data_IF_151517208910
#
_entry.id   IF_151517208910
#
_cell.length_a   1.000
_cell.length_b   1.000
_cell.length_c   1.000
_cell.angle_alpha   90.00
_cell.angle_beta   90.00
_cell.angle_gamma   90.00
#
_symmetry.space_group_name_H-M   'P 1'
#
loop_
_entity.id
_entity.type
_entity.pdbx_description
1 polymer ?
#
# COMPACT_ATOMS: atom_id res chain seq x y z
N UNK A 1 1.95 -32.05 -21.27
CA UNK A 1 1.97 -32.33 -22.20
C UNK A 1 0.83 -30.74 -23.25
N UNK A 2 1.90 -30.18 -23.62
CA UNK A 2 1.25 -29.20 -24.55
C UNK A 2 -0.03 -29.55 -25.12
N UNK A 3 -0.98 -29.26 -25.14
CA UNK A 3 -2.11 -29.43 -25.97
C UNK A 3 -1.85 -28.74 -27.25
N UNK A 4 -2.12 -29.28 -28.31
CA UNK A 4 -1.57 -28.23 -29.85
C UNK A 4 -2.65 -27.33 -30.18
N UNK A 5 -1.78 -26.25 -29.41
CA UNK A 5 -3.08 -24.52 -29.57
C UNK A 5 -3.69 -24.43 -30.84
N UNK A 6 -2.75 -25.61 -32.17
CA UNK A 6 -3.46 -25.21 -33.61
C UNK A 6 -4.75 -25.71 -33.51
N UNK A 7 -5.02 -26.97 -32.56
CA UNK A 7 -6.21 -27.70 -32.61
C UNK A 7 -7.89 -26.79 -32.20
N UNK A 8 -7.40 -26.07 -31.32
CA UNK A 8 -8.16 -24.99 -30.55
C UNK A 8 -9.28 -23.95 -31.69
N UNK A 9 -10.46 -24.00 -30.88
CA UNK A 9 -11.67 -23.24 -32.11
C UNK A 9 -11.42 -21.97 -31.77
N UNK A 10 -10.97 -21.17 -32.83
CA UNK A 10 -10.74 -19.49 -33.64
C UNK A 10 -9.21 -19.28 -33.34
N UNK A 11 -8.27 -20.45 -33.25
CA UNK A 11 -7.00 -20.40 -33.39
C UNK A 11 -6.71 -20.92 -34.81
N UNK A 12 -6.39 -19.89 -35.51
CA UNK A 12 -5.89 -20.30 -37.08
C UNK A 12 -4.33 -19.89 -37.61
N UNK A 13 -4.00 -20.24 -38.24
CA UNK A 13 -2.07 -20.37 -38.11
C UNK A 13 -1.56 -18.44 -38.13
N UNK A 14 -1.65 -17.84 -38.39
CA UNK A 14 -1.66 -16.55 -37.60
C UNK A 14 -1.85 -15.67 -36.75
N UNK A 15 -2.72 -16.34 -35.81
CA UNK A 15 -2.98 -16.36 -34.25
C UNK A 15 -2.00 -16.98 -33.49
N UNK A 16 -2.08 -18.63 -33.67
CA UNK A 16 -1.06 -19.47 -32.70
C UNK A 16 0.51 -18.71 -32.45
N UNK A 17 1.02 -18.41 -33.21
CA UNK A 17 2.08 -18.21 -32.62
C UNK A 17 2.00 -17.09 -31.31
N UNK A 18 1.27 -15.81 -31.83
CA UNK A 18 1.06 -14.73 -30.54
C UNK A 18 0.76 -15.68 -29.45
N UNK A 19 -0.37 -16.97 -29.36
CA UNK A 19 -1.15 -17.71 -28.36
C UNK A 19 -0.26 -18.57 -27.59
N UNK A 20 0.43 -19.34 -28.29
CA UNK A 20 1.70 -20.10 -27.81
C UNK A 20 2.79 -19.31 -27.19
N UNK A 21 3.13 -17.90 -27.61
CA UNK A 21 4.41 -17.30 -26.82
C UNK A 21 3.41 -16.59 -25.54
N UNK A 22 2.15 -16.00 -25.34
CA UNK A 22 1.91 -16.12 -24.41
C UNK A 22 1.39 -17.14 -23.02
N UNK A 23 1.53 -18.44 -23.58
CA UNK A 23 0.87 -19.65 -23.00
C UNK A 23 2.66 -20.22 -22.33
N UNK A 24 3.88 -20.01 -22.51
CA UNK A 24 4.76 -20.66 -21.60
C UNK A 24 6.06 -19.51 -22.98
N UNK A 25 6.43 -19.42 -21.62
CA UNK A 25 8.25 -18.19 -21.77
C UNK A 25 9.13 -19.31 -22.63
N UNK A 26 8.88 -20.93 -21.98
CA UNK A 26 9.98 -21.84 -22.88
C UNK A 26 9.55 -21.53 -24.33
N UNK A 27 8.21 -21.95 -24.46
CA UNK A 27 8.04 -21.88 -26.22
C UNK A 27 7.70 -20.73 -26.68
N UNK A 28 7.75 -19.76 -26.33
CA UNK A 28 7.86 -18.21 -26.99
C UNK A 28 9.49 -18.49 -27.33
N UNK A 29 10.47 -18.65 -25.95
CA UNK A 29 12.19 -18.62 -26.42
C UNK A 29 12.55 -19.44 -27.45
N UNK A 30 11.93 -20.85 -27.64
CA UNK A 30 11.73 -21.51 -28.78
C UNK A 30 11.38 -21.06 -30.11
N UNK A 31 10.17 -20.67 -30.29
CA UNK A 31 9.52 -19.97 -31.06
C UNK A 31 10.83 -18.60 -31.33
N UNK A 32 11.33 -18.06 -30.66
CA UNK A 32 11.79 -16.78 -31.04
C UNK A 32 13.23 -17.22 -31.79
N UNK A 33 14.01 -18.43 -31.14
CA UNK A 33 15.16 -18.79 -31.81
C UNK A 33 15.24 -19.85 -32.92
N UNK A 34 14.34 -20.37 -33.01
CA UNK A 34 13.40 -21.28 -34.50
C UNK A 34 13.25 -20.23 -35.63
N UNK A 35 12.94 -18.86 -35.35
CA UNK A 35 12.51 -17.51 -36.39
C UNK A 35 13.90 -17.26 -36.52
N UNK A 36 14.69 -16.62 -35.60
CA UNK A 36 16.04 -15.91 -35.53
C UNK A 36 16.76 -17.29 -36.40
N UNK A 37 16.70 -18.32 -35.95
CA UNK A 37 17.54 -19.58 -36.73
C UNK A 37 17.00 -19.58 -38.74
N UNK A 38 16.04 -19.75 -38.73
CA UNK A 38 15.04 -19.69 -39.40
C UNK A 38 15.78 -17.88 -41.09
N UNK A 39 15.31 -17.09 -40.31
CA UNK A 39 16.06 -15.89 -40.89
C UNK A 39 17.28 -15.69 -41.64
N UNK A 40 18.60 -16.44 -40.27
CA UNK A 40 19.55 -16.26 -40.54
C UNK A 40 19.91 -17.69 -41.52
N UNK A 41 18.90 -18.51 -42.01
CA UNK A 41 19.77 -19.60 -42.64
C UNK A 41 19.03 -19.01 -44.27
N UNK A 42 18.20 -18.21 -44.56
CA UNK A 42 17.25 -17.62 -45.47
C UNK A 42 18.26 -16.78 -46.01
N UNK A 43 19.09 -15.76 -44.92
CA UNK A 43 19.43 -14.73 -45.43
C UNK A 43 20.95 -14.90 -45.77
N UNK A 44 20.93 -16.50 -45.61
CA UNK A 44 23.14 -16.36 -45.95
C UNK A 44 23.40 -16.96 -47.22
N UNK A 45 24.32 -16.92 -47.96
CA UNK A 45 24.82 -17.40 -49.05
C UNK A 45 25.60 -18.22 -49.31
N UNK A 46 25.90 -19.44 -47.77
CA UNK A 46 26.68 -20.21 -47.77
C UNK A 46 25.74 -21.18 -48.18
N UNK A 47 26.47 -22.17 -48.39
CA UNK A 47 25.50 -23.30 -48.36
C UNK A 47 24.68 -24.29 -47.55
N UNK A 48 24.13 -25.12 -47.25
CA UNK A 48 23.33 -25.53 -45.82
C UNK A 48 24.50 -26.83 -44.90
N UNK A 49 25.23 -27.35 -45.85
CA UNK A 49 26.32 -28.59 -45.34
C UNK A 49 26.66 -27.38 -44.39
N UNK A 50 27.86 -25.95 -45.10
CA UNK A 50 28.74 -25.15 -44.53
C UNK A 50 27.65 -24.53 -43.12
N UNK A 51 26.51 -24.23 -43.13
CA UNK A 51 25.98 -23.35 -42.40
C UNK A 51 25.96 -24.28 -41.08
N UNK A 52 25.05 -25.70 -41.38
CA UNK A 52 24.76 -26.58 -40.24
C UNK A 52 26.40 -26.78 -39.49
N UNK A 53 27.68 -26.68 -40.18
CA UNK A 53 28.84 -27.21 -39.78
C UNK A 53 29.01 -26.22 -38.62
N UNK A 54 29.10 -24.99 -39.27
CA UNK A 54 28.92 -23.54 -38.37
C UNK A 54 28.28 -23.58 -37.26
N UNK A 55 26.66 -24.13 -37.29
CA UNK A 55 25.95 -23.86 -36.16
C UNK A 55 26.23 -24.79 -35.11
N UNK A 56 26.87 -25.94 -35.74
CA UNK A 56 27.46 -27.46 -34.17
C UNK A 56 28.63 -26.90 -34.58
N UNK A 57 29.70 -26.29 -34.42
CA UNK A 57 30.97 -25.79 -33.97
C UNK A 57 30.51 -24.92 -33.45
N UNK A 58 29.62 -24.29 -33.13
CA UNK A 58 28.91 -22.55 -32.21
C UNK A 58 28.47 -23.77 -30.96
N UNK A 59 27.56 -24.60 -30.83
CA UNK A 59 26.88 -25.14 -30.45
C UNK A 59 28.24 -26.28 -28.99
N UNK A 60 29.40 -26.70 -30.10
CA UNK A 60 29.91 -27.65 -29.81
C UNK A 60 31.15 -26.87 -28.75
N UNK A 61 32.08 -25.50 -29.35
CA UNK A 61 32.86 -24.97 -29.00
C UNK A 61 32.68 -23.20 -28.40
N UNK A 62 31.62 -23.10 -28.84
CA UNK A 62 30.96 -21.44 -28.48
C UNK A 62 30.28 -21.76 -27.22
N UNK A 63 29.25 -22.37 -27.43
CA UNK A 63 28.05 -22.06 -26.30
C UNK A 63 28.85 -23.38 -25.13
N UNK A 64 29.24 -22.52 -23.80
CA UNK A 64 29.52 -23.42 -22.75
C UNK A 64 28.72 -23.05 -21.66
N UNK A 65 28.17 -24.62 -20.95
CA UNK A 65 27.40 -24.15 -19.95
C UNK A 65 28.38 -24.70 -18.39
N UNK A 66 28.00 -24.32 -17.61
CA UNK A 66 28.68 -24.54 -16.18
C UNK A 66 27.55 -25.30 -15.20
N UNK A 67 28.26 -26.63 -15.33
CA UNK A 67 27.53 -27.83 -14.70
C UNK A 67 27.70 -27.58 -13.51
N UNK A 68 26.89 -27.57 -12.13
CA UNK A 68 27.95 -27.71 -10.70
C UNK A 68 27.06 -29.20 -10.64
N UNK A 69 28.21 -29.49 -9.88
CA UNK A 69 27.57 -31.13 -9.60
C UNK A 69 27.88 -31.36 -7.91
N UNK A 70 26.49 -31.54 -7.41
CA UNK A 70 26.52 -31.90 -5.97
C UNK A 70 26.57 -33.11 -5.19
N UNK A 71 27.34 -32.93 -4.09
CA UNK A 71 27.35 -34.31 -3.54
C UNK A 71 26.48 -34.09 -2.40
N UNK A 72 26.34 -35.73 -1.99
CA UNK A 72 24.97 -35.98 -0.72
C UNK A 72 25.51 -34.68 0.27
N UNK A 73 26.81 -34.27 0.69
CA UNK A 73 27.37 -33.21 1.88
C UNK A 73 27.40 -32.06 1.33
N UNK A 74 27.01 -31.87 -0.34
CA UNK A 74 26.90 -30.28 -0.41
C UNK A 74 25.42 -29.70 -0.08
N UNK A 75 25.42 -28.16 0.18
CA UNK A 75 24.03 -27.80 0.83
C UNK A 75 23.85 -26.91 -1.34
N UNK A 76 22.91 -27.45 -1.95
CA UNK A 76 22.76 -26.77 -2.86
C UNK A 76 22.33 -25.39 -2.66
N UNK A 77 21.57 -24.84 -1.83
CA UNK A 77 21.29 -23.51 -0.94
C UNK A 77 21.86 -22.52 -0.77
N UNK A 78 23.24 -23.07 -0.15
CA UNK A 78 24.58 -22.49 0.24
C UNK A 78 25.52 -22.02 -0.95
N UNK A 79 25.38 -22.79 -2.25
CA UNK A 79 26.42 -23.40 -3.36
C UNK A 79 25.56 -21.90 -4.17
N UNK A 80 24.21 -21.82 -4.06
CA UNK A 80 23.42 -20.72 -5.14
C UNK A 80 23.34 -19.70 -4.17
N UNK A 81 23.49 -19.21 -2.97
CA UNK A 81 23.29 -17.96 -2.46
C UNK A 81 24.81 -17.38 -2.35
N UNK A 82 25.46 -18.41 -2.59
CA UNK A 82 27.08 -17.88 -2.28
C UNK A 82 27.61 -17.21 -3.76
N UNK A 83 26.77 -18.19 -5.12
CA UNK A 83 26.77 -17.69 -6.52
C UNK A 83 26.48 -16.29 -6.04
N UNK A 84 25.11 -16.17 -5.89
CA UNK A 84 24.04 -15.00 -6.30
C UNK A 84 25.28 -13.71 -5.69
N UNK A 85 25.35 -14.30 -4.58
CA UNK A 85 26.01 -13.03 -3.80
C UNK A 85 27.35 -12.24 -4.30
N UNK A 86 27.75 -12.88 -5.64
CA UNK A 86 29.00 -12.60 -6.19
C UNK A 86 28.40 -11.77 -8.02
N UNK A 87 27.44 -12.02 -8.38
CA UNK A 87 26.72 -11.70 -9.89
C UNK A 87 25.65 -10.31 -9.11
N UNK A 88 24.58 -10.27 -10.14
CA UNK A 88 23.61 -9.36 -9.78
C UNK A 88 22.55 -10.03 -8.93
N UNK A 89 22.21 -9.33 -7.30
CA UNK A 89 21.41 -9.74 -6.28
C UNK A 89 20.37 -9.93 -6.91
N UNK A 90 19.90 -11.50 -6.44
CA UNK A 90 18.91 -11.90 -6.55
C UNK A 90 17.77 -10.88 -5.60
N UNK A 91 16.32 -10.35 -5.56
CA UNK A 91 15.82 -10.10 -4.58
C UNK A 91 15.41 -10.99 -3.92
N UNK A 92 15.09 -10.22 -2.39
CA UNK A 92 14.81 -11.40 -1.51
C UNK A 92 13.72 -12.30 -1.84
N UNK A 93 12.71 -11.53 -2.44
CA UNK A 93 11.12 -12.71 -3.07
C UNK A 93 11.84 -13.94 -4.03
N UNK A 94 12.76 -13.24 -4.72
CA UNK A 94 13.29 -14.35 -5.91
C UNK A 94 13.88 -15.34 -4.52
N UNK A 95 14.94 -14.90 -3.86
CA UNK A 95 15.36 -16.45 -3.17
C UNK A 95 14.30 -17.22 -1.93
N UNK A 96 12.96 -16.24 -1.62
CA UNK A 96 12.04 -17.32 -1.50
C UNK A 96 11.31 -17.82 -1.77
N UNK A 97 11.01 -17.91 -3.29
CA UNK A 97 10.54 -18.58 -4.64
C UNK A 97 11.40 -19.78 -4.33
N UNK A 98 12.57 -19.73 -4.96
CA UNK A 98 13.77 -20.90 -5.16
C UNK A 98 14.02 -21.35 -4.57
N UNK A 99 13.88 -20.81 -2.90
CA UNK A 99 13.95 -21.94 -1.73
C UNK A 99 12.41 -22.61 -1.47
N UNK A 100 11.46 -22.24 -2.02
CA UNK A 100 10.42 -22.92 -1.36
C UNK A 100 10.63 -24.21 -2.32
N UNK A 101 10.61 -23.78 -4.03
CA UNK A 101 10.85 -24.91 -4.95
C UNK A 101 11.86 -26.11 -4.64
N UNK A 102 13.04 -25.83 -4.42
CA UNK A 102 14.21 -26.33 -3.91
C UNK A 102 14.34 -27.42 -2.94
N UNK A 103 13.01 -27.45 -2.29
CA UNK A 103 12.81 -27.97 -0.91
C UNK A 103 12.00 -29.14 -1.09
N UNK A 104 10.99 -29.08 -2.48
CA UNK A 104 10.31 -30.40 -2.85
C UNK A 104 11.31 -31.40 -2.92
N UNK A 105 10.58 -32.35 -2.26
CA UNK A 105 11.39 -33.77 -2.65
C UNK A 105 11.05 -34.20 -4.38
N UNK A 106 11.79 -34.45 -4.59
CA UNK A 106 11.67 -34.73 -6.31
C UNK A 106 10.42 -35.80 -6.44
N UNK A 107 9.63 -36.62 -5.98
CA UNK A 107 9.05 -37.90 -6.13
C UNK A 107 7.28 -37.91 -5.48
N UNK A 108 6.87 -36.95 -4.92
CA UNK A 108 6.02 -36.96 -4.14
C UNK A 108 5.16 -36.01 -5.08
N UNK A 109 5.38 -34.77 -4.73
CA UNK A 109 4.66 -33.77 -5.55
C UNK A 109 4.47 -33.08 -6.88
N UNK A 110 3.38 -32.86 -7.41
CA UNK A 110 3.51 -32.34 -8.72
C UNK A 110 3.85 -30.87 -8.87
N UNK A 111 5.26 -30.23 -8.61
CA UNK A 111 5.50 -29.16 -8.82
C UNK A 111 5.09 -28.09 -9.75
N UNK A 112 4.74 -28.53 -11.09
CA UNK A 112 4.56 -28.03 -11.73
C UNK A 112 2.80 -27.49 -11.86
N UNK A 113 1.98 -28.54 -11.21
CA UNK A 113 0.84 -28.07 -11.09
C UNK A 113 0.57 -27.34 -9.96
N UNK A 114 1.53 -27.05 -8.92
CA UNK A 114 1.63 -26.57 -7.66
C UNK A 114 2.11 -25.06 -7.77
N UNK A 115 2.96 -24.69 -9.04
CA UNK A 115 3.51 -23.83 -9.07
C UNK A 115 2.45 -23.35 -9.99
N UNK A 116 1.76 -23.54 -11.25
CA UNK A 116 0.75 -22.93 -11.69
C UNK A 116 -0.38 -22.73 -11.15
N UNK A 117 -1.12 -23.46 -9.95
CA UNK A 117 -2.20 -22.93 -9.06
C UNK A 117 -1.71 -21.65 -8.05
N UNK A 118 -0.35 -21.71 -7.42
CA UNK A 118 -0.51 -21.18 -6.59
C UNK A 118 0.86 -20.01 -6.27
N UNK A 119 1.61 -19.91 -7.35
CA UNK A 119 2.47 -19.01 -7.36
C UNK A 119 2.72 -18.85 -8.63
N UNK A 120 2.03 -19.11 -9.81
CA UNK A 120 2.40 -18.00 -11.13
C UNK A 120 2.22 -16.98 -11.53
N UNK A 121 0.94 -16.22 -10.70
CA UNK A 121 0.29 -15.15 -10.34
C UNK A 121 1.56 -13.51 -9.79
N UNK A 122 2.23 -14.77 -8.91
CA UNK A 122 3.45 -13.75 -8.23
C UNK A 122 4.34 -13.47 -9.43
N UNK A 123 5.21 -13.90 -10.39
CA UNK A 123 5.68 -13.87 -11.02
C UNK A 123 5.31 -13.59 -12.25
N UNK A 124 3.76 -13.74 -12.75
CA UNK A 124 3.51 -13.11 -14.04
C UNK A 124 3.66 -12.00 -14.27
N UNK A 125 4.07 -11.26 -15.51
CA UNK A 125 4.12 -9.50 -15.52
C UNK A 125 3.04 -8.90 -16.28
N UNK A 126 1.86 -10.35 -16.58
CA UNK A 126 0.94 -9.74 -17.13
C UNK A 126 -0.59 -9.54 -15.84
N UNK A 127 0.08 -10.40 -14.68
CA UNK A 127 -1.22 -10.33 -14.12
C UNK A 127 -2.04 -8.99 -13.41
N UNK A 128 -3.04 -9.09 -13.03
CA UNK A 128 -3.65 -7.86 -12.85
C UNK A 128 -3.24 -6.98 -11.89
N UNK A 129 -2.73 -7.44 -11.07
CA UNK A 129 -2.34 -7.07 -9.70
C UNK A 129 -0.66 -6.74 -9.83
N UNK A 130 -0.03 -5.73 -9.97
CA UNK A 130 1.31 -5.62 -9.78
C UNK A 130 2.26 -5.91 -9.12
N UNK A 131 2.70 -7.47 -8.71
CA UNK A 131 3.69 -7.64 -7.43
C UNK A 131 4.51 -7.19 -7.94
N UNK A 132 5.67 -7.03 -9.10
CA UNK A 132 6.70 -6.28 -8.98
C UNK A 132 6.79 -5.23 -8.81
N UNK A 133 6.05 -4.34 -8.83
CA UNK A 133 5.73 -3.25 -9.46
C UNK A 133 6.71 -2.10 -7.59
N UNK A 134 7.27 -1.20 -8.01
CA UNK A 134 8.02 -0.70 -6.76
C UNK A 134 6.86 0.46 -6.41
N UNK A 135 6.75 -0.14 -4.75
CA UNK A 135 5.63 1.37 -4.04
C UNK A 135 6.55 1.69 -3.00
N UNK A 136 6.71 2.84 -2.70
CA UNK A 136 6.65 3.17 -1.56
C UNK A 136 6.17 3.27 0.19
N UNK A 137 6.79 2.81 1.10
CA UNK A 137 6.40 2.75 2.58
C UNK A 137 7.67 3.53 3.25
N UNK A 138 7.27 4.43 3.81
CA UNK A 138 8.09 5.36 4.46
C UNK A 138 9.13 6.07 3.51
N UNK A 139 10.56 5.05 4.34
CA UNK A 139 11.88 5.37 3.34
C UNK A 139 12.34 3.92 2.72
N UNK A 140 11.16 3.30 2.67
CA UNK A 140 11.88 2.03 1.92
C UNK A 140 10.61 2.31 0.48
N UNK A 141 11.52 1.75 -0.47
CA UNK A 141 11.10 1.48 -1.73
C UNK A 141 11.26 0.08 -2.11
N UNK A 142 10.38 -0.87 -2.15
CA UNK A 142 10.17 -2.15 -2.51
C UNK A 142 8.95 -2.77 -3.40
N UNK A 143 9.34 -3.94 -4.33
CA UNK A 143 8.13 -4.54 -4.89
C UNK A 143 6.98 -4.82 -3.69
N UNK A 144 6.06 -4.92 -3.75
CA UNK A 144 4.09 -5.17 -3.60
C UNK A 144 4.25 -6.60 -3.15
N UNK A 145 5.15 -7.48 -3.99
CA UNK A 145 5.42 -8.62 -3.50
C UNK A 145 6.31 -8.75 -1.91
N UNK A 146 7.42 -7.88 -1.93
CA UNK A 146 8.04 -8.07 -0.84
C UNK A 146 7.72 -7.61 0.06
N UNK A 147 6.62 -6.32 0.33
CA UNK A 147 6.07 -5.85 1.50
C UNK A 147 4.76 -6.98 1.48
N UNK A 148 4.35 -7.72 0.98
CA UNK A 148 3.41 -8.65 1.27
C UNK A 148 3.96 -9.62 2.02
N UNK A 149 5.22 -10.16 1.66
CA UNK A 149 6.40 -11.21 2.45
C UNK A 149 6.43 -10.32 3.80
N UNK A 150 7.03 -9.48 4.10
CA UNK A 150 7.08 -8.79 5.41
C UNK A 150 5.86 -8.34 5.77
N UNK A 151 4.97 -8.57 5.79
CA UNK A 151 3.58 -7.69 6.47
C UNK A 151 2.98 -9.36 6.74
N UNK A 152 3.43 -10.70 6.24
CA UNK A 152 2.60 -11.85 6.64
C UNK A 152 3.59 -12.59 6.98
N UNK A 153 5.28 -12.15 7.07
CA UNK A 153 6.06 -12.46 8.42
C UNK A 153 6.39 -12.15 9.77
N UNK A 154 5.94 -10.71 9.55
CA UNK A 154 5.35 -9.78 10.84
C UNK A 154 4.05 -10.72 11.32
N UNK A 155 3.05 -10.88 10.63
CA UNK A 155 2.21 -11.74 11.01
C UNK A 155 2.08 -13.70 11.76
N UNK A 156 3.38 -13.92 11.55
CA UNK A 156 3.52 -15.26 11.62
C UNK A 156 4.57 -15.22 12.74
N UNK A 157 5.60 -14.72 12.79
CA UNK A 157 6.65 -14.31 13.62
C UNK A 157 5.83 -13.36 14.68
N UNK A 158 5.33 -12.53 14.80
CA UNK A 158 5.00 -11.42 15.91
C UNK A 158 5.85 -10.79 16.08
N UNK A 159 6.85 -10.48 14.66
CA UNK A 159 8.38 -10.18 15.13
C UNK A 159 8.57 -8.65 14.22
N UNK A 160 8.99 -7.75 14.15
CA UNK A 160 9.49 -6.88 13.15
C UNK A 160 10.42 -7.36 12.42
N UNK A 161 10.31 -7.33 10.79
CA UNK A 161 11.11 -8.22 10.38
C UNK A 161 11.78 -6.85 9.37
N UNK A 162 12.91 -6.96 9.27
CA UNK A 162 14.03 -6.39 8.02
C UNK A 162 14.01 -6.39 6.77
N UNK A 163 13.61 -5.02 6.27
CA UNK A 163 13.89 -5.04 4.08
C UNK A 163 14.68 -5.91 4.10
N UNK A 164 15.81 -6.23 4.32
CA UNK A 164 17.53 -6.88 3.90
C UNK A 164 17.53 -7.74 4.53
N UNK A 165 16.62 -8.58 5.39
CA UNK A 165 16.69 -9.71 6.03
C UNK A 165 15.53 -10.62 5.65
N UNK A 166 14.54 -10.65 4.63
CA UNK A 166 13.11 -11.07 4.22
C UNK A 166 13.14 -12.42 4.17
N UNK A 167 14.11 -13.23 3.40
CA UNK A 167 14.34 -14.17 2.98
C UNK A 167 14.77 -14.68 4.43
N UNK A 168 15.66 -14.16 5.12
CA UNK A 168 16.36 -14.96 6.35
C UNK A 168 15.55 -15.48 7.17
N UNK A 169 14.30 -14.50 7.84
CA UNK A 169 13.48 -14.68 8.41
C UNK A 169 12.29 -15.63 7.88
N UNK A 170 11.63 -15.38 6.81
CA UNK A 170 11.06 -16.03 5.94
C UNK A 170 11.88 -17.96 6.19
N UNK A 171 13.41 -18.54 5.95
CA UNK A 171 14.03 -19.80 6.00
C UNK A 171 13.43 -19.75 7.83
N UNK A 172 13.74 -18.71 8.72
CA UNK A 172 13.75 -19.51 10.19
C UNK A 172 12.04 -19.51 10.51
N UNK A 173 11.30 -18.60 10.13
CA UNK A 173 9.48 -19.39 9.68
C UNK A 173 9.09 -20.55 9.26
N UNK A 174 9.97 -21.10 8.13
CA UNK A 174 9.95 -22.34 7.45
C UNK A 174 10.57 -23.10 8.56
N UNK A 175 11.64 -23.47 9.12
CA UNK A 175 12.16 -24.17 9.67
C UNK A 175 11.80 -24.47 11.39
N UNK A 176 11.33 -23.33 11.98
CA UNK A 176 11.06 -23.06 13.42
C UNK A 176 9.73 -22.91 13.41
N UNK A 177 9.02 -22.49 13.21
CA UNK A 177 7.64 -21.67 13.55
C UNK A 177 6.46 -22.31 12.15
N UNK A 178 6.58 -23.45 10.70
CA UNK A 178 5.57 -23.12 10.35
C UNK A 178 5.07 -24.81 10.64
N UNK A 179 3.90 -25.40 10.34
CA UNK A 179 3.35 -26.56 10.54
C UNK A 179 3.37 -27.35 9.00
N UNK A 180 3.51 -26.34 8.23
CA UNK A 180 3.17 -27.09 7.05
C UNK A 180 3.59 -28.61 6.67
N UNK A 181 3.01 -29.54 6.62
CA UNK A 181 3.75 -30.71 6.05
C UNK A 181 4.28 -31.25 4.31
N UNK A 182 3.60 -29.95 3.60
CA UNK A 182 4.07 -29.54 2.39
C UNK A 182 4.19 -28.58 1.39
N UNK A 183 5.10 -28.54 0.61
CA UNK A 183 4.57 -27.01 -0.05
C UNK A 183 3.58 -26.22 -0.45
N UNK A 184 2.81 -27.48 -0.90
CA UNK A 184 1.39 -27.28 -1.76
C UNK A 184 0.56 -26.46 -0.44
N UNK A 185 0.56 -26.92 1.03
CA UNK A 185 0.26 -26.06 2.04
C UNK A 185 0.19 -24.68 2.09
N UNK A 186 1.78 -24.38 1.91
CA UNK A 186 2.80 -23.77 2.65
C UNK A 186 1.80 -22.66 1.36
N UNK A 187 2.06 -23.03 -0.11
CA UNK A 187 2.05 -21.84 -1.16
C UNK A 187 0.51 -21.93 -0.76
N UNK A 188 -0.76 -22.73 -0.62
CA UNK A 188 -1.95 -22.29 -0.43
C UNK A 188 -2.41 -20.90 0.50
N UNK A 189 -1.48 -20.72 1.40
CA UNK A 189 -1.72 -20.55 2.69
C UNK A 189 -0.93 -18.76 2.32
N UNK A 190 0.22 -18.70 1.57
CA UNK A 190 0.60 -17.62 1.04
C UNK A 190 -0.59 -17.08 0.31
N UNK A 191 -1.02 -17.66 -0.66
CA UNK A 191 -2.22 -17.64 -1.72
C UNK A 191 -2.91 -16.75 -0.99
N UNK A 192 -4.22 -17.16 0.31
CA UNK A 192 -4.83 -16.97 0.67
C UNK A 192 -4.32 -15.67 1.31
N UNK A 193 -3.38 -15.32 2.10
CA UNK A 193 -3.16 -14.01 2.74
C UNK A 193 -2.61 -13.13 1.69
N UNK A 194 -2.41 -13.45 0.40
CA UNK A 194 -2.48 -12.69 -0.73
C UNK A 194 -3.28 -11.81 -1.04
N UNK A 195 -4.88 -12.53 -1.39
CA UNK A 195 -5.90 -11.84 -1.49
C UNK A 195 -6.53 -10.99 -0.74
N UNK A 196 -6.21 -11.15 0.71
CA UNK A 196 -6.64 -10.24 1.74
C UNK A 196 -5.48 -8.97 1.60
N UNK A 197 -4.66 -8.90 1.31
CA UNK A 197 -3.73 -8.15 1.12
C UNK A 197 -3.87 -7.15 0.03
N UNK A 198 -3.79 -7.74 -1.45
CA UNK A 198 -4.69 -7.37 -2.44
C UNK A 198 -6.09 -6.22 -2.38
N UNK A 199 -7.01 -7.16 -1.45
CA UNK A 199 -8.07 -5.60 -1.26
C UNK A 199 -7.57 -4.52 0.11
N UNK A 200 -6.44 -4.82 0.69
CA UNK A 200 -5.87 -3.70 1.71
C UNK A 200 -5.18 -2.23 0.59
N UNK A 201 -4.53 -3.22 -0.59
CA UNK A 201 -3.51 -2.21 -0.90
C UNK A 201 -4.05 -1.52 -2.71
N UNK A 202 -5.64 -2.27 -2.82
CA UNK A 202 -6.35 -1.98 -3.96
C UNK A 202 -7.84 -2.61 -3.51
N UNK A 203 -8.36 -1.61 -2.46
CA UNK A 203 -9.39 -1.66 -2.34
C UNK A 203 -10.30 -1.26 -3.66
N UNK A 204 -11.52 -2.38 -4.04
CA UNK A 204 -12.29 -2.39 -5.02
C UNK A 204 -13.94 -2.07 -4.96
N UNK A 205 -14.22 -2.99 -3.18
CA UNK A 205 -15.51 -2.84 -2.88
C UNK A 205 -15.53 -1.99 -1.77
N UNK A 206 -17.17 -2.25 -0.90
CA UNK A 206 -17.34 -1.27 0.20
C UNK A 206 -17.77 -1.54 1.24
N UNK A 207 -16.83 -2.74 1.59
CA UNK A 207 -16.68 -3.76 2.72
C UNK A 207 -16.19 -3.01 3.58
N UNK A 208 -16.51 -3.05 5.19
CA UNK A 208 -15.78 -2.49 6.50
C UNK A 208 -14.06 -2.85 6.04
N UNK A 209 -13.19 -3.70 5.88
CA UNK A 209 -12.15 -3.43 5.91
C UNK A 209 -11.51 -2.96 4.61
N UNK A 210 -12.20 -2.64 3.30
CA UNK A 210 -11.56 -2.35 2.07
C UNK A 210 -12.15 -0.14 2.66
N UNK A 211 -13.18 -0.14 3.32
CA UNK A 211 -13.22 1.17 4.22
C UNK A 211 -11.86 1.44 4.33
N UNK A 212 -12.05 1.07 5.40
CA UNK A 212 -10.27 1.46 5.94
C UNK A 212 -9.47 1.37 5.33
N UNK A 213 -9.19 0.26 4.35
CA UNK A 213 -7.94 0.22 3.56
C UNK A 213 -7.47 1.78 3.28
N UNK A 214 -8.83 2.41 2.20
CA UNK A 214 -8.79 3.70 2.11
C UNK A 214 -8.27 4.64 2.34
N UNK A 215 -9.00 4.67 3.92
CA UNK A 215 -8.57 5.27 5.08
C UNK A 215 -6.85 5.47 5.18
N UNK A 216 -6.53 4.30 5.45
CA UNK A 216 -5.34 4.12 5.96
C UNK A 216 -4.20 4.95 4.67
N UNK A 217 -4.29 4.25 3.95
CA UNK A 217 -3.67 4.12 2.15
C UNK A 217 -3.65 6.13 2.12
N UNK A 218 -4.69 7.21 2.24
CA UNK A 218 -4.82 8.24 2.59
C UNK A 218 -3.96 9.19 3.49
N UNK A 219 -3.68 8.28 4.91
CA UNK A 219 -2.91 8.49 6.08
C UNK A 219 -1.75 7.98 5.75
N UNK A 220 -1.21 7.51 4.94
CA UNK A 220 0.18 6.69 4.64
C UNK A 220 0.62 5.71 5.71
N UNK A 221 -0.66 5.10 6.45
CA UNK A 221 -0.54 4.15 7.55
C UNK A 221 -0.59 2.58 7.05
N UNK A 222 0.72 2.47 6.87
CA UNK A 222 0.68 0.93 5.96
C UNK A 222 1.34 0.02 7.32
N UNK A 223 1.80 0.37 8.29
CA UNK A 223 2.37 -0.79 9.46
C UNK A 223 0.92 -1.32 10.12
N UNK A 224 0.09 -0.70 9.97
CA UNK A 224 -1.01 -1.36 10.41
C UNK A 224 -1.34 -2.76 9.88
N UNK A 225 -1.03 -2.90 8.49
CA UNK A 225 -1.52 -4.16 7.70
C UNK A 225 -1.16 -5.16 8.03
N UNK A 226 0.00 -5.93 8.51
CA UNK A 226 -0.15 -7.24 9.70
C UNK A 226 -1.12 -7.55 10.23
N UNK A 227 -1.42 -6.50 11.18
CA UNK A 227 -2.56 -6.96 11.86
C UNK A 227 -3.86 -6.63 11.53
N UNK A 228 -4.14 -6.16 10.26
CA UNK A 228 -5.33 -6.27 9.64
C UNK A 228 -5.09 -7.63 8.95
N UNK A 229 -4.56 -8.46 8.31
CA UNK A 229 -4.06 -9.82 7.68
C UNK A 229 -4.24 -10.82 9.13
N UNK A 230 -4.10 -9.98 10.18
CA UNK A 230 -4.54 -11.68 11.21
C UNK A 230 -5.87 -11.20 11.74
N UNK A 231 -6.36 -10.29 11.69
CA UNK A 231 -7.83 -10.27 11.73
C UNK A 231 -8.58 -10.68 10.92
N UNK A 232 -8.22 -10.45 9.04
CA UNK A 232 -9.48 -10.92 8.43
C UNK A 232 -9.10 -12.49 7.85
N UNK A 233 -7.36 -12.48 8.50
CA UNK A 233 -7.13 -14.00 7.95
C UNK A 233 -7.45 -15.07 9.01
N UNK A 234 -7.92 -15.12 10.56
CA UNK A 234 -8.38 -15.28 11.20
C UNK A 234 -9.75 -16.08 11.37
N UNK A 235 -10.01 -17.37 11.47
CA UNK A 235 -11.06 -17.59 11.11
C UNK A 235 -12.35 -17.92 12.36
N UNK A 236 -11.41 -17.86 13.50
CA UNK A 236 -11.97 -18.09 14.83
C UNK A 236 -12.21 -16.69 15.26
N UNK A 237 -12.41 -15.52 14.73
CA UNK A 237 -12.42 -14.20 14.98
C UNK A 237 -14.14 -14.11 14.09
N UNK A 238 -14.95 -14.12 14.54
CA UNK A 238 -16.22 -13.58 14.15
C UNK A 238 -16.37 -12.95 13.79
N UNK A 239 -17.42 -12.75 12.18
CA UNK A 239 -17.39 -11.78 11.21
C UNK A 239 -17.51 -10.57 11.97
N UNK A 240 -18.89 -10.59 12.70
CA UNK A 240 -18.90 -9.11 13.66
C UNK A 240 -17.98 -8.48 14.39
N UNK A 241 -16.98 -9.12 15.21
CA UNK A 241 -15.85 -9.04 15.99
C UNK A 241 -14.78 -8.38 14.72
N UNK A 242 -14.64 -9.35 13.55
CA UNK A 242 -14.14 -8.13 12.78
C UNK A 242 -14.06 -6.96 12.14
N UNK A 243 -15.62 -7.08 11.64
CA UNK A 243 -16.11 -5.37 11.64
C UNK A 243 -15.86 -4.30 12.58
N UNK A 244 -16.46 -4.86 14.22
CA UNK A 244 -16.25 -3.67 15.33
C UNK A 244 -14.40 -3.45 14.96
N UNK A 245 -13.41 -4.43 15.51
CA UNK A 245 -12.10 -4.07 15.49
C UNK A 245 -11.68 -3.12 14.13
N UNK A 246 -12.23 -3.46 13.03
CA UNK A 246 -11.65 -2.27 11.89
C UNK A 246 -12.47 -1.13 12.27
N UNK A 247 -13.89 -1.12 12.87
CA UNK A 247 -14.38 0.56 13.63
C UNK A 247 -13.32 1.08 14.43
N UNK A 248 -12.84 0.39 15.55
CA UNK A 248 -12.22 0.23 16.72
C UNK A 248 -10.75 0.84 16.07
N UNK A 249 -10.07 0.55 14.78
CA UNK A 249 -9.23 0.72 14.58
C UNK A 249 -9.06 2.20 13.98
N UNK A 250 -9.71 2.15 12.76
CA UNK A 250 -10.57 3.45 12.36
C UNK A 250 -10.44 4.40 13.27
N UNK A 251 -11.62 4.32 14.30
CA UNK A 251 -11.83 5.39 15.38
C UNK A 251 -10.81 5.92 16.32
N UNK A 252 -9.73 4.97 16.06
CA UNK A 252 -7.94 4.85 16.48
C UNK A 252 -6.92 5.86 15.70
N UNK A 253 -6.91 5.51 14.95
CA UNK A 253 -5.91 6.38 13.54
C UNK A 253 -6.29 7.48 13.49
N UNK A 254 -7.57 7.84 13.29
CA UNK A 254 -8.53 8.99 13.22
C UNK A 254 -8.20 9.72 14.49
N UNK A 255 -8.64 9.65 15.44
CA UNK A 255 -8.94 10.70 16.56
C UNK A 255 -7.23 10.72 16.93
N UNK A 256 -6.30 9.66 16.74
CA UNK A 256 -4.57 10.30 16.71
C UNK A 256 -4.23 11.34 15.77
N UNK A 257 -4.88 11.09 14.53
CA UNK A 257 -4.39 12.14 13.55
C UNK A 257 -5.05 13.03 13.92
N UNK A 258 -6.62 13.79 13.88
CA UNK A 258 -6.73 14.96 14.39
C UNK A 258 -6.39 15.61 15.71
N UNK A 259 -5.87 14.67 16.48
CA UNK A 259 -5.51 15.21 18.04
C UNK A 259 -3.93 15.33 17.89
N UNK A 260 -3.43 15.32 16.77
CA UNK A 260 -1.54 15.77 15.75
C UNK A 260 -0.97 14.55 17.32
N UNK A 261 -1.60 13.43 17.48
CA UNK A 261 -0.44 12.13 18.12
C UNK A 261 0.41 11.56 17.23
N UNK A 262 1.18 11.48 17.58
CA UNK A 262 2.83 10.90 17.12
C UNK A 262 2.33 9.87 15.90
N UNK A 263 2.69 9.49 14.80
CA UNK A 263 2.91 8.58 14.50
C UNK A 263 4.46 7.52 14.37
N UNK A 264 5.30 8.02 15.05
CA UNK A 264 6.06 7.11 15.39
C UNK A 264 6.14 6.32 16.21
N UNK A 265 6.77 5.22 16.13
CA UNK A 265 6.61 3.78 16.49
C UNK A 265 5.11 2.88 16.50
N UNK A 266 4.50 3.48 15.43
CA UNK A 266 3.23 2.70 14.90
C UNK A 266 3.55 0.92 14.71
N UNK A 267 4.82 0.93 14.19
CA UNK A 267 5.57 -0.72 13.95
C UNK A 267 4.94 -1.51 15.39
N UNK A 268 5.55 -0.92 16.41
CA UNK A 268 5.67 -1.70 17.48
C UNK A 268 4.56 -1.39 18.09
N UNK A 269 3.73 -0.37 18.29
CA UNK A 269 2.30 -0.17 19.07
C UNK A 269 1.23 -1.27 17.48
N UNK A 270 1.01 -1.47 16.73
CA UNK A 270 0.20 -2.20 15.67
C UNK A 270 1.14 -3.75 15.73
N UNK A 271 2.22 -4.17 16.20
CA UNK A 271 3.24 -5.16 16.56
C UNK A 271 2.38 -5.60 17.98
N UNK A 272 2.22 -4.81 18.87
CA UNK A 272 1.79 -5.21 20.19
C UNK A 272 0.28 -5.54 20.45
N UNK A 273 -0.88 -5.04 19.32
CA UNK A 273 -2.17 -5.13 19.47
C UNK A 273 -2.33 -6.33 18.28
N UNK A 274 -1.50 -6.57 17.59
CA UNK A 274 -1.65 -8.02 16.91
C UNK A 274 -1.11 -9.41 17.87
N UNK A 275 -0.17 -9.08 18.50
CA UNK A 275 0.07 -10.05 20.02
C UNK A 275 -1.01 -10.38 20.82
N UNK A 276 -1.69 -9.38 21.16
CA UNK A 276 -3.29 -8.98 21.83
C UNK A 276 -4.37 -9.57 21.26
N UNK A 277 -4.50 -9.45 19.97
CA UNK A 277 -5.67 -10.40 18.98
C UNK A 277 -5.58 -11.58 18.67
N UNK A 278 -3.94 -12.19 18.35
CA UNK A 278 -3.95 -13.24 18.42
C UNK A 278 -4.49 -14.08 19.60
N UNK A 279 -3.91 -13.44 20.72
CA UNK A 279 -4.42 -14.68 22.11
C UNK A 279 -6.04 -13.99 22.37
N UNK A 280 -6.66 -13.05 21.94
CA UNK A 280 -8.13 -12.14 22.31
C UNK A 280 -8.53 -12.16 21.24
N UNK A 281 -9.53 -13.21 20.60
CA UNK A 281 -10.15 -12.91 19.15
C UNK A 281 -11.79 -12.25 19.51
N UNK A 282 -11.61 -11.38 20.71
CA UNK A 282 -13.03 -10.75 20.98
C UNK A 282 -12.97 -8.70 20.76
N UNK A 283 -14.20 -8.57 19.93
CA UNK A 283 -13.60 -7.18 19.41
C UNK A 283 -13.71 -6.13 20.67
N UNK A 284 -14.63 -6.44 21.92
CA UNK A 284 -14.64 -6.00 23.35
C UNK A 284 -13.40 -5.91 24.07
N UNK A 285 -12.94 -6.95 24.24
CA UNK A 285 -11.28 -6.77 24.72
C UNK A 285 -10.51 -6.52 24.12
N UNK A 286 -10.66 -6.46 22.56
CA UNK A 286 -9.33 -5.43 21.76
C UNK A 286 -9.72 -3.91 22.23
N UNK A 287 -10.99 -3.51 22.45
CA UNK A 287 -11.11 -2.54 22.48
C UNK A 287 -11.04 -1.55 24.08
N UNK A 288 -11.12 -2.70 25.14
CA UNK A 288 -10.68 -2.37 26.26
C UNK A 288 -9.08 -2.27 26.76
N UNK A 289 -8.18 -3.07 25.82
CA UNK A 289 -6.94 -3.07 25.85
C UNK A 289 -6.46 -1.86 24.87
N UNK A 290 -6.83 -0.75 23.75
CA UNK A 290 -6.33 0.18 23.24
C UNK A 290 -6.90 0.88 24.73
N UNK A 291 -7.97 1.33 25.08
CA UNK A 291 -8.39 2.24 26.19
C UNK A 291 -7.75 2.31 27.31
N UNK A 292 -6.95 1.14 27.50
CA UNK A 292 -6.24 1.16 28.75
C UNK A 292 -4.70 1.83 28.70
N UNK A 293 -4.42 2.13 27.04
CA UNK A 293 -3.35 2.49 26.65
C UNK A 293 -2.91 4.17 27.11
N UNK A 294 -2.09 4.61 28.22
CA UNK A 294 -2.19 6.18 28.53
C UNK A 294 -0.70 7.12 27.65
N UNK A 295 0.48 5.88 26.83
CA UNK A 295 1.50 6.52 26.75
C UNK A 295 0.97 7.46 25.41
N UNK A 296 1.52 8.49 24.73
CA UNK A 296 1.18 9.36 24.06
C UNK A 296 1.60 8.50 22.83
N UNK A 297 2.58 7.74 22.61
CA UNK A 297 2.72 6.53 21.37
C UNK A 297 1.62 5.96 21.22
N UNK A 298 1.07 5.45 21.84
CA UNK A 298 -0.20 4.59 21.77
C UNK A 298 -1.50 4.93 22.77
N UNK A 299 -1.58 5.78 23.19
CA UNK A 299 -2.88 6.84 23.18
C UNK A 299 -3.69 6.74 22.41
N UNK A 300 -5.62 5.99 22.84
CA UNK A 300 -6.67 6.34 22.28
C UNK A 300 -7.10 7.88 22.55
N UNK A 301 -7.71 8.96 22.02
CA UNK A 301 -8.23 9.84 22.05
C UNK A 301 -9.34 9.87 22.67
N UNK A 302 -9.98 10.31 23.85
CA UNK A 302 -11.24 10.27 24.33
C UNK A 302 -12.38 11.53 23.44
N UNK A 303 -13.06 11.46 23.62
CA UNK A 303 -14.16 12.23 22.95
C UNK A 303 -14.00 13.84 23.36
N UNK A 304 -14.03 13.97 24.51
CA UNK A 304 -13.27 15.27 25.11
C UNK A 304 -12.01 15.86 24.38
N UNK A 305 -10.73 15.33 24.50
CA UNK A 305 -9.93 15.49 23.91
C UNK A 305 -9.81 15.79 22.06
N UNK A 306 -10.93 14.84 21.40
CA UNK A 306 -11.53 15.08 20.37
C UNK A 306 -11.82 16.37 19.89
N UNK A 307 -13.00 16.38 20.70
CA UNK A 307 -13.59 17.97 20.84
C UNK A 307 -12.89 19.00 20.96
N UNK A 308 -12.26 19.18 21.64
CA UNK A 308 -11.00 20.50 21.93
C UNK A 308 -10.58 20.57 20.68
N UNK A 309 -9.49 19.20 20.17
CA UNK A 309 -8.93 19.73 19.29
C UNK A 309 -9.62 19.99 18.06
N UNK A 310 -10.30 19.44 17.62
CA UNK A 310 -11.39 19.80 16.12
C UNK A 310 -11.66 21.47 16.15
N UNK A 311 -11.97 22.18 17.33
CA UNK A 311 -12.26 23.21 17.33
C UNK A 311 -10.70 24.13 17.43
N UNK A 312 -9.66 23.74 18.49
CA UNK A 312 -8.98 25.10 18.60
C UNK A 312 -7.22 24.22 17.40
N UNK A 313 -7.01 23.25 17.14
CA UNK A 313 -6.09 22.94 16.19
C UNK A 313 -5.82 23.15 15.27
N UNK A 314 -4.31 24.09 14.94
CA UNK A 314 -4.13 24.55 13.03
C UNK A 314 -3.84 23.04 12.43
N UNK A 315 -4.57 21.99 12.28
CA UNK A 315 -4.17 20.84 11.63
C UNK A 315 -3.75 21.22 10.72
N UNK A 316 -3.94 22.04 9.62
CA UNK A 316 -3.34 22.93 8.07
C UNK A 316 -2.09 23.07 8.41
N UNK A 317 -1.59 23.52 9.57
CA UNK A 317 -0.21 24.35 9.85
C UNK A 317 0.92 22.94 10.48
N UNK A 318 0.15 21.88 11.48
CA UNK A 318 0.92 21.20 11.72
C UNK A 318 1.42 19.99 10.73
N UNK A 319 0.34 19.52 10.59
CA UNK A 319 0.34 18.52 9.81
C UNK A 319 1.14 18.43 8.18
N UNK A 320 2.28 18.00 8.04
CA UNK A 320 3.01 18.17 6.80
C UNK A 320 2.35 17.24 5.28
N UNK A 321 2.00 16.62 5.27
CA UNK A 321 1.14 15.54 4.43
C UNK A 321 -0.38 15.72 4.60
N UNK A 322 -0.57 17.17 4.80
CA UNK A 322 -1.93 17.63 5.09
C UNK A 322 -2.96 17.13 3.89
N UNK A 323 -2.69 17.62 2.50
CA UNK A 323 -3.53 17.28 1.55
C UNK A 323 -4.65 16.17 1.76
N UNK A 324 -4.21 14.79 1.57
CA UNK A 324 -5.00 13.70 1.31
C UNK A 324 -5.59 13.01 2.46
N UNK A 325 -5.06 13.76 4.16
CA UNK A 325 -5.51 12.93 5.45
C UNK A 325 -6.51 14.08 5.62
N UNK A 326 -6.66 15.01 5.87
CA UNK A 326 -7.46 15.97 5.90
C UNK A 326 -8.64 15.85 4.73
N UNK A 327 -8.29 15.95 3.44
CA UNK A 327 -9.53 15.82 2.75
C UNK A 327 -10.31 14.31 2.59
N UNK A 328 -9.55 13.27 3.15
CA UNK A 328 -10.05 12.05 3.59
C UNK A 328 -11.01 12.34 4.59
N UNK A 329 -11.02 13.10 5.67
CA UNK A 329 -11.74 13.30 6.73
C UNK A 329 -13.15 14.16 6.71
N UNK A 330 -12.70 14.86 5.91
CA UNK A 330 -13.65 15.97 5.00
C UNK A 330 -14.96 15.51 4.24
N UNK A 331 -14.52 14.70 3.41
CA UNK A 331 -15.05 13.42 2.72
C UNK A 331 -16.46 12.85 3.36
N UNK A 332 -15.41 12.04 4.55
CA UNK A 332 -15.96 11.00 5.08
C UNK A 332 -17.23 11.93 5.94
N UNK A 333 -17.20 13.24 6.39
CA UNK A 333 -18.10 14.18 6.98
C UNK A 333 -19.08 14.14 6.06
N UNK A 334 -18.91 14.78 4.48
CA UNK A 334 -19.44 14.91 3.31
C UNK A 334 -20.47 13.68 3.28
N UNK A 335 -19.72 12.50 3.18
CA UNK A 335 -20.38 11.09 2.84
C UNK A 335 -21.30 11.18 4.26
N UNK A 336 -21.38 10.98 5.62
CA UNK A 336 -22.11 10.92 6.70
C UNK A 336 -23.74 12.27 6.29
N UNK A 337 -23.09 13.34 5.98
CA UNK A 337 -24.57 14.21 5.96
C UNK A 337 -25.44 13.78 5.32
N UNK A 338 -24.94 13.03 3.80
CA UNK A 338 -25.45 12.34 2.90
C UNK A 338 -26.77 11.35 3.10
N UNK A 339 -28.14 11.76 3.28
CA UNK A 339 -28.99 11.03 3.72
C UNK A 339 -29.64 10.41 2.62
N UNK A 340 -31.01 9.17 2.54
CA UNK A 340 -31.46 8.49 1.63
C UNK A 340 -32.09 9.54 0.71
N UNK A 341 -32.47 10.83 0.34
CA UNK A 341 -32.62 11.42 -0.22
C UNK A 341 -31.60 11.74 -1.62
N UNK A 342 -30.46 11.73 -1.12
CA UNK A 342 -29.30 12.12 -2.06
C UNK A 342 -29.11 10.40 -2.98
N UNK A 343 -27.75 11.32 -4.22
CA UNK A 343 -27.53 9.42 -4.55
C UNK A 343 -26.14 8.91 -3.98
N UNK A 344 -26.14 7.84 -4.16
CA UNK A 344 -24.90 7.33 -3.64
C UNK A 344 -23.68 7.14 -4.56
N UNK A 345 -22.30 8.67 -4.02
CA UNK A 345 -21.97 8.90 -5.43
C UNK A 345 -20.60 8.12 -4.37
N UNK A 346 -19.40 7.70 -5.91
CA UNK A 346 -18.31 7.41 -5.19
C UNK A 346 -17.38 8.50 -4.65
N UNK A 347 -16.91 8.62 -4.06
CA UNK A 347 -15.44 10.25 -3.54
C UNK A 347 -14.67 9.25 -3.84
N UNK A 348 -13.94 10.47 -5.02
CA UNK A 348 -12.27 9.96 -5.27
C UNK A 348 -11.47 10.53 -4.63
N UNK A 349 -10.38 10.48 -3.40
CA UNK A 349 -9.89 11.83 -3.03
C UNK A 349 -8.37 12.08 -3.95
N UNK A 350 -8.65 11.95 -5.07
CA UNK A 350 -7.82 12.63 -6.28
C UNK A 350 -7.62 14.07 -7.05
N UNK A 351 -6.62 14.61 -7.09
CA UNK A 351 -6.95 15.58 -7.58
C UNK A 351 -8.02 17.30 -6.65
N UNK A 352 -7.91 16.24 -5.89
CA UNK A 352 -8.69 17.38 -4.85
C UNK A 352 -7.44 18.20 -3.85
N UNK A 353 -7.77 19.65 -3.41
CA UNK A 353 -7.13 20.84 -2.55
C UNK A 353 -7.87 21.00 -1.49
N UNK A 354 -7.02 21.49 -0.62
CA UNK A 354 -7.84 21.98 0.81
C UNK A 354 -8.06 23.79 0.38
N UNK A 355 -9.04 24.09 0.58
CA UNK A 355 -8.98 25.30 0.81
C UNK A 355 -9.59 26.09 1.84
N UNK A 356 -9.15 27.34 2.21
CA UNK A 356 -9.77 27.89 3.63
C UNK A 356 -10.49 28.85 2.82
N UNK A 357 -11.90 28.55 3.69
CA UNK A 357 -13.33 29.31 3.51
C UNK A 357 -12.86 31.28 4.32
N UNK A 358 -11.98 31.02 5.34
CA UNK A 358 -11.78 32.67 5.43
C UNK A 358 -10.12 32.48 5.08
N UNK A 359 -9.96 33.08 3.84
CA UNK A 359 -8.64 33.10 3.05
C UNK A 359 -7.09 33.50 4.55
N UNK A 360 -5.95 32.97 3.74
CA UNK A 360 -4.97 33.61 4.51
C UNK A 360 -4.78 34.76 4.20
N UNK A 361 -4.78 35.51 3.56
CA UNK A 361 -4.94 37.09 3.27
C UNK A 361 -6.04 37.71 3.89
N UNK A 362 -7.08 37.22 4.84
CA UNK A 362 -8.58 37.77 4.87
C UNK A 362 -8.47 39.12 4.83
N UNK A 363 -7.42 40.27 5.48
CA UNK A 363 -7.43 41.46 5.73
C UNK A 363 -7.42 42.09 4.95
N UNK A 364 -7.57 41.60 3.24
CA UNK A 364 -7.89 42.47 2.18
C UNK A 364 -9.70 42.51 1.45
N UNK A 365 -10.32 41.28 2.10
CA UNK A 365 -11.49 41.38 1.97
C UNK A 365 -12.35 40.78 3.31
N UNK A 366 -12.07 40.88 4.62
CA UNK A 366 -13.10 40.40 5.09
C UNK A 366 -12.53 41.63 6.42
N UNK A 367 -13.21 42.67 6.81
CA UNK A 367 -13.27 43.32 8.03
C UNK A 367 -13.41 42.75 9.25
N UNK A 368 -13.18 43.10 10.14
CA UNK A 368 -13.51 43.25 11.44
C UNK A 368 -14.34 44.21 12.28
N UNK A 369 -15.17 44.33 12.51
CA UNK A 369 -16.13 45.49 13.29
C UNK A 369 -16.83 46.45 12.07
N UNK A 370 -17.26 45.33 11.10
CA UNK A 370 -17.02 46.41 9.83
C UNK A 370 -16.12 47.33 9.34
N UNK A 371 -14.46 47.25 9.82
CA UNK A 371 -13.58 47.84 9.19
C UNK A 371 -12.22 46.83 8.66
N UNK A 372 -11.87 47.66 7.77
CA UNK A 372 -10.40 46.78 7.73
C UNK A 372 -9.44 47.08 7.96
N UNK A 373 -8.51 45.76 8.30
CA UNK A 373 -7.08 46.50 9.10
C UNK A 373 -5.96 46.37 7.85
N UNK A 374 -4.98 46.89 8.55
CA UNK A 374 -4.03 47.10 7.38
C UNK A 374 -3.22 45.87 7.57
N UNK A 375 -2.36 45.65 6.29
CA UNK A 375 -1.45 44.20 6.39
C UNK A 375 -0.02 44.22 7.44
N UNK A 376 0.12 45.59 7.89
CA UNK A 376 0.95 45.89 9.04
C UNK A 376 0.01 45.32 10.40
N UNK A 377 -1.02 45.36 10.58
CA UNK A 377 -1.86 45.47 11.95
C UNK A 377 -1.92 43.91 12.04
N UNK A 378 -2.22 43.27 10.84
CA UNK A 378 -2.32 41.91 10.61
C UNK A 378 -1.06 40.79 10.76
N UNK A 379 0.32 41.50 10.15
CA UNK A 379 1.69 40.88 10.62
C UNK A 379 2.20 41.40 12.21
N UNK A 380 1.83 42.39 12.38
CA UNK A 380 1.90 42.74 14.27
C UNK A 380 1.44 42.10 15.17
N UNK A 381 -0.16 41.23 14.68
CA UNK A 381 -0.58 41.32 15.70
C UNK A 381 -0.43 39.97 16.78
N UNK A 382 0.50 38.95 16.08
CA UNK A 382 0.94 38.18 16.99
C UNK A 382 1.72 38.26 17.74
N UNK A 383 2.43 39.25 17.85
CA UNK A 383 3.64 39.73 18.43
C UNK A 383 2.67 41.02 19.40
N UNK A 384 2.04 42.26 18.85
CA UNK A 384 1.27 42.72 19.92
C UNK A 384 0.48 42.32 20.41
N UNK A 385 -0.45 41.40 20.54
CA UNK A 385 -1.35 40.96 21.37
C UNK A 385 -0.98 40.53 22.70
N UNK A 386 0.65 40.63 22.70
CA UNK A 386 1.03 40.36 24.17
C UNK A 386 1.25 41.27 24.59
N UNK A 387 1.92 42.96 24.51
CA UNK A 387 1.16 44.34 24.73
C UNK A 387 -0.15 44.62 24.80
N UNK A 388 -1.37 44.40 24.45
CA UNK A 388 -2.37 44.95 24.86
C UNK A 388 -3.21 44.18 25.86
N UNK A 389 -3.48 44.83 26.90
CA UNK A 389 -3.90 44.75 28.08
C UNK A 389 -5.29 44.25 27.70
N UNK A 390 -6.63 45.25 26.55
CA UNK A 390 -7.71 44.53 26.47
C UNK A 390 -8.03 43.56 25.28
N UNK A 391 -8.73 42.69 26.29
CA UNK A 391 -9.04 40.86 25.59
C UNK A 391 -9.67 41.01 24.51
N UNK A 392 -10.69 42.77 24.27
CA UNK A 392 -11.28 43.05 23.25
C UNK A 392 -10.70 43.63 22.39
N UNK A 393 -9.40 43.94 22.14
CA UNK A 393 -8.67 44.86 21.65
C UNK A 393 -8.59 44.86 19.78
N UNK A 394 -7.72 44.88 19.74
CA UNK A 394 -7.55 45.30 18.11
C UNK A 394 -7.03 44.40 17.42
N UNK A 395 -5.33 43.66 18.66
CA UNK A 395 -4.92 42.78 17.95
C UNK A 395 -5.09 41.78 18.69
N UNK A 396 -5.94 41.30 19.95
CA UNK A 396 -6.58 40.07 19.95
C UNK A 396 -7.63 39.80 18.98
N UNK A 397 -8.30 40.98 18.59
CA UNK A 397 -9.64 40.24 17.70
C UNK A 397 -8.55 40.08 16.72
N UNK A 398 -7.94 40.32 16.08
CA UNK A 398 -7.25 39.97 14.88
C UNK A 398 -6.12 38.66 15.05
N UNK A 399 -5.59 38.30 16.27
CA UNK A 399 -4.71 37.41 16.78
C UNK A 399 -6.40 36.01 16.78
N UNK A 400 -7.52 36.48 17.43
CA UNK A 400 -8.06 35.31 17.46
C UNK A 400 -8.42 34.65 16.67
N UNK A 401 -8.63 35.74 15.58
CA UNK A 401 -9.23 34.99 14.33
C UNK A 401 -7.81 34.42 13.64
N UNK A 402 -7.09 34.56 13.37
CA UNK A 402 -5.78 33.89 12.65
C UNK A 402 -5.66 32.23 13.35
N UNK A 403 -5.83 32.69 14.40
CA UNK A 403 -5.89 31.06 15.47
C UNK A 403 -6.96 30.06 14.73
N UNK A 404 -8.15 30.54 14.36
CA UNK A 404 -8.97 29.84 13.58
C UNK A 404 -8.62 29.86 12.45
N UNK A 405 -7.77 30.30 11.56
CA UNK A 405 -7.61 30.03 10.17
C UNK A 405 -6.82 28.74 9.61
N UNK A 406 -6.11 27.85 10.61
CA UNK A 406 -5.85 26.57 9.91
C UNK A 406 -6.93 25.65 10.94
N UNK A 407 -7.41 25.63 11.69
CA UNK A 407 -8.57 25.27 12.32
C UNK A 407 -9.77 24.17 11.16
N UNK A 408 -10.09 22.82 11.54
CA UNK A 408 -10.43 22.04 10.54
C UNK A 408 -11.72 22.70 10.23
N UNK A 409 -12.32 23.83 11.15
CA UNK A 409 -14.00 23.81 10.99
C UNK A 409 -13.44 24.88 9.55
N UNK A 410 -12.34 25.40 9.30
CA UNK A 410 -12.42 26.75 8.29
C UNK A 410 -11.70 26.36 7.01
N UNK A 411 -11.97 24.84 6.81
CA UNK A 411 -11.48 23.91 6.23
C UNK A 411 -12.38 23.51 4.86
N UNK A 412 -12.11 23.45 3.61
CA UNK A 412 -12.95 22.91 2.85
C UNK A 412 -12.20 22.12 1.67
N UNK A 413 -13.19 21.30 0.85
CA UNK A 413 -12.26 20.97 -0.47
C UNK A 413 -13.02 21.14 -1.76
N UNK A 414 -12.09 21.42 -2.74
CA UNK A 414 -11.99 21.90 -3.58
C UNK A 414 -11.94 21.19 -5.05
N UNK A 415 -11.81 21.30 -6.49
CA UNK A 415 -10.97 20.52 -7.02
C UNK A 415 -9.75 21.87 -7.57
N UNK A 416 -9.00 20.83 -7.95
CA UNK A 416 -7.54 22.06 -7.99
C UNK A 416 -7.95 23.25 -9.55
N UNK A 417 -8.97 23.25 -10.06
CA UNK A 417 -9.36 24.12 -11.19
C UNK A 417 -10.43 25.03 -10.41
N UNK A 418 -10.79 24.59 -9.24
CA UNK A 418 -12.14 25.86 -8.66
C UNK A 418 -11.45 26.19 -7.65
N UNK A 419 -10.42 25.85 -6.73
CA UNK A 419 -9.59 26.58 -6.05
C UNK A 419 -8.65 27.94 -6.19
N UNK A 420 -8.13 27.97 -7.57
CA UNK A 420 -7.57 29.15 -7.22
C UNK A 420 -8.53 30.29 -7.94
N UNK A 421 -9.29 30.00 -8.49
CA UNK A 421 -10.72 30.71 -8.89
C UNK A 421 -11.33 31.64 -7.58
N UNK A 422 -11.17 31.06 -6.64
CA UNK A 422 -12.20 31.67 -5.25
C UNK A 422 -10.89 31.76 -3.98
N UNK A 423 -9.87 31.42 -3.93
CA UNK A 423 -8.62 31.63 -3.09
C UNK A 423 -9.07 32.83 -1.99
N UNK A 424 -8.51 33.76 -2.29
CA UNK A 424 -8.54 35.10 -1.25
C UNK A 424 -9.76 35.78 -1.04
N UNK A 425 -10.67 35.20 -1.95
CA UNK A 425 -11.94 36.16 -2.09
C UNK A 425 -12.88 36.26 -1.11
N UNK A 426 -13.76 37.47 -1.04
CA UNK A 426 -14.65 37.62 -0.03
C UNK A 426 -15.66 36.18 0.11
N UNK A 427 -16.23 36.27 1.36
CA UNK A 427 -16.97 35.41 2.08
C UNK A 427 -18.23 35.32 0.57
N UNK A 428 -18.73 36.92 -0.05
CA UNK A 428 -19.58 36.70 -0.77
C UNK A 428 -19.51 35.70 -2.44
N UNK A 429 -18.24 36.22 -2.86
CA UNK A 429 -17.82 35.51 -3.57
C UNK A 429 -17.61 33.83 -3.59
N UNK A 430 -17.22 33.32 -2.68
CA UNK A 430 -16.96 32.31 -1.84
C UNK A 430 -17.81 30.87 -2.11
N UNK A 431 -18.56 32.23 -1.24
CA UNK A 431 -20.33 31.59 -1.34
C UNK A 431 -21.29 31.23 -2.78
N UNK A 432 -20.86 32.00 -3.79
CA UNK A 432 -21.59 32.17 -5.24
C UNK A 432 -20.63 31.04 -5.89
N UNK A 433 -19.19 30.93 -6.09
CA UNK A 433 -19.03 30.06 -6.60
C UNK A 433 -18.62 28.64 -6.15
N UNK A 434 -18.65 28.39 -4.74
CA UNK A 434 -18.93 27.02 -4.48
C UNK A 434 -19.91 26.57 -4.53
N UNK A 435 -21.06 27.81 -3.59
CA UNK A 435 -22.53 27.12 -4.27
C UNK A 435 -22.95 26.75 -5.89
N UNK A 436 -22.15 27.43 -6.21
CA UNK A 436 -22.35 27.13 -8.01
C UNK A 436 -22.11 25.41 -8.74
N UNK A 437 -21.24 25.17 -8.03
CA UNK A 437 -20.87 23.59 -8.10
C UNK A 437 -21.17 22.54 -7.34
N UNK A 438 -21.95 22.76 -6.53
CA UNK A 438 -22.59 22.08 -5.14
C UNK A 438 -23.51 21.96 -5.41
#
# INVERSE_FOLDING_TARGET
MILPVLEEHGIGHKTYRRIAISRSNILGAYIFFYDQLNEFIESSELDMTELITNLLLVLKRDFQFVEIGLTPNDDPQMIFETMNGRGASLSETDLIRNYIFMRANSNEEDLDDIYETYWDEFDDPYAEYKWHEKTSRGRYSQSRLQFYIIDYLTLKLQSEIRNDQVFYHYKLFVLNGSSFNTIEEELKELNRYSKIFKKLTNPTNDTALEKLAIRLKDMEISTIYPLLLSVEGDDDISKNDKERIYEILDSYVTRRFICGLTTKNYNNVFLDYLKFINKNKDASAFESYLKSKTADTNLWPTDVMLSEKIIDRPIYREERNRTRSISNILLEVEKHQRGRKQEKIQFLNTDLTIEHILPQTWFEHWPINDSFISEEDFNLAVHAVMTEEDKEGKYHQIENRNKLLHTLGNLTILTSSLNPSVSNASFKIKKEKIGSQS
#
